data_IF_994345599818
#
_entry.id   IF_994345599818
#
_cell.length_a   1.000
_cell.length_b   1.000
_cell.length_c   1.000
_cell.angle_alpha   90.00
_cell.angle_beta   90.00
_cell.angle_gamma   90.00
#
_symmetry.space_group_name_H-M   'P 1'
#
loop_
_entity.id
_entity.type
_entity.pdbx_description
1 polymer ?
#
# COMPACT_ATOMS: atom_id res chain seq x y z
N UNK A 1 -26.71 -19.94 -13.54
CA UNK A 1 -26.36 -18.90 -14.63
C UNK A 1 -26.05 -17.12 -14.08
N UNK A 2 -25.26 -16.70 -14.30
CA UNK A 2 -25.30 -15.32 -13.15
C UNK A 2 -25.98 -14.74 -14.60
N UNK A 3 -26.90 -14.21 -14.29
CA UNK A 3 -27.65 -12.90 -15.19
C UNK A 3 -27.18 -11.72 -15.19
N UNK A 4 -26.15 -11.60 -15.46
CA UNK A 4 -25.51 -10.19 -15.27
C UNK A 4 -26.96 -8.79 -15.55
N UNK A 5 -27.31 -8.18 -14.90
CA UNK A 5 -28.05 -7.13 -15.31
C UNK A 5 -27.44 -5.96 -15.46
N UNK A 6 -27.49 -5.50 -16.81
CA UNK A 6 -26.51 -4.41 -17.40
C UNK A 6 -27.35 -3.06 -16.83
N UNK A 7 -28.27 -3.45 -16.22
CA UNK A 7 -29.28 -2.12 -16.09
C UNK A 7 -28.60 -0.65 -15.30
N UNK A 8 -29.70 0.49 -15.36
CA UNK A 8 -28.72 1.44 -14.90
C UNK A 8 -27.32 1.61 -13.06
N UNK A 9 -28.54 0.73 -12.42
CA UNK A 9 -27.90 0.07 -11.37
C UNK A 9 -26.43 -0.41 -11.29
N UNK A 10 -26.26 -1.10 -11.97
CA UNK A 10 -24.73 -1.93 -12.23
C UNK A 10 -24.01 -0.86 -12.16
N UNK A 11 -24.31 0.09 -13.44
CA UNK A 11 -23.19 0.82 -13.91
C UNK A 11 -22.86 1.89 -12.58
N UNK A 12 -23.70 2.33 -11.76
CA UNK A 12 -23.65 3.23 -10.69
C UNK A 12 -22.85 2.61 -9.57
N UNK A 13 -23.23 1.50 -9.10
CA UNK A 13 -22.33 0.53 -8.25
C UNK A 13 -20.98 0.33 -9.03
N UNK A 14 -20.58 0.04 -9.89
CA UNK A 14 -19.38 -0.23 -10.81
C UNK A 14 -18.69 1.04 -10.81
N UNK A 15 -18.91 2.42 -10.69
CA UNK A 15 -18.54 3.56 -10.62
C UNK A 15 -18.26 3.90 -8.70
N UNK A 16 -18.91 3.68 -8.49
CA UNK A 16 -18.98 3.48 -7.00
C UNK A 16 -17.74 3.21 -6.14
N UNK A 17 -18.00 1.51 -6.54
CA UNK A 17 -16.96 0.87 -6.59
C UNK A 17 -15.45 1.16 -6.79
N UNK A 18 -15.45 1.48 -7.99
CA UNK A 18 -14.11 1.64 -8.87
C UNK A 18 -13.26 2.78 -8.00
N UNK A 19 -14.56 4.00 -8.27
CA UNK A 19 -13.96 5.24 -7.07
C UNK A 19 -13.66 5.21 -5.95
N UNK A 20 -14.32 4.51 -4.94
CA UNK A 20 -13.66 3.82 -3.71
C UNK A 20 -12.83 3.19 -3.80
N UNK A 21 -12.24 2.09 -5.01
CA UNK A 21 -11.20 1.41 -4.73
C UNK A 21 -10.03 2.51 -5.24
N UNK A 22 -10.47 3.09 -6.46
CA UNK A 22 -8.80 4.44 -6.23
C UNK A 22 -9.11 4.98 -5.19
N UNK A 23 -9.94 5.90 -4.21
CA UNK A 23 -9.34 6.27 -3.45
C UNK A 23 -8.84 5.16 -2.00
N UNK A 24 -9.08 4.63 -2.02
CA UNK A 24 -8.20 3.63 -1.22
C UNK A 24 -6.79 3.16 -1.52
N UNK A 25 -6.63 3.56 -3.13
CA UNK A 25 -5.38 2.66 -3.54
C UNK A 25 -4.23 3.88 -3.74
N UNK A 26 -4.39 5.12 -3.21
CA UNK A 26 -3.76 6.19 -3.36
C UNK A 26 -2.36 5.53 -2.13
N UNK A 27 -1.99 5.10 -1.25
CA UNK A 27 -0.60 4.65 -0.64
C UNK A 27 -0.59 3.76 -1.31
N UNK A 28 -1.28 2.49 -2.20
CA UNK A 28 -0.81 1.55 -2.18
C UNK A 28 0.35 1.86 -3.96
N UNK A 29 -0.34 3.20 -4.71
CA UNK A 29 0.48 3.50 -5.37
C UNK A 29 1.78 4.61 -4.95
N UNK A 30 1.68 4.83 -4.14
CA UNK A 30 2.68 5.58 -3.33
C UNK A 30 3.88 4.12 -2.66
N UNK A 31 3.46 3.16 -2.12
CA UNK A 31 4.29 2.01 -2.11
C UNK A 31 4.58 1.12 -3.32
N UNK A 32 4.28 1.43 -4.21
CA UNK A 32 4.44 0.31 -5.67
C UNK A 32 5.79 1.05 -5.86
N UNK A 33 4.97 2.62 -6.11
CA UNK A 33 6.29 3.49 -6.61
C UNK A 33 7.83 3.39 -5.85
N UNK A 34 7.79 3.57 -4.63
CA UNK A 34 9.05 3.36 -3.45
C UNK A 34 9.60 1.94 -3.90
N UNK A 35 8.82 0.80 -4.02
CA UNK A 35 9.30 -0.43 -3.71
C UNK A 35 9.92 -0.62 -5.30
N UNK A 36 9.40 0.16 -6.63
CA UNK A 36 10.08 -0.10 -7.59
C UNK A 36 11.43 1.24 -7.63
N UNK A 37 11.55 2.13 -7.20
CA UNK A 37 11.95 3.57 -7.74
C UNK A 37 13.92 3.36 -7.65
N UNK A 38 14.20 1.65 -7.21
CA UNK A 38 15.61 1.55 -7.35
C UNK A 38 16.09 0.41 -8.55
N UNK A 39 15.00 0.45 -8.88
CA UNK A 39 14.62 -1.04 -10.31
C UNK A 39 15.03 0.08 -11.62
N UNK A 40 15.87 -0.72 -12.59
CA UNK A 40 16.36 0.16 -14.09
C UNK A 40 14.98 0.46 -14.58
N UNK A 41 14.24 1.43 -15.58
CA UNK A 41 13.48 1.81 -16.29
C UNK A 41 12.68 0.30 -16.06
N UNK A 42 13.31 0.13 -17.60
CA UNK A 42 12.47 -1.39 -18.03
C UNK A 42 11.96 -2.53 -16.88
N UNK A 43 12.46 -2.92 -15.86
CA UNK A 43 12.29 -3.64 -14.53
C UNK A 43 10.86 -2.59 -13.99
N UNK A 44 11.03 -1.88 -13.89
CA UNK A 44 10.77 -0.48 -13.01
C UNK A 44 8.67 -0.84 -13.24
N UNK A 45 8.58 -0.75 -15.15
CA UNK A 45 7.02 -1.18 -15.67
C UNK A 45 6.90 -2.73 -14.97
N UNK A 46 7.68 -3.52 -15.52
CA UNK A 46 7.24 -5.06 -14.80
C UNK A 46 7.02 -5.60 -13.63
N UNK A 47 7.74 -4.45 -12.47
CA UNK A 47 7.47 -4.86 -10.94
C UNK A 47 6.20 -4.08 -10.71
N UNK A 48 5.62 -2.68 -11.35
CA UNK A 48 4.31 -2.31 -11.40
C UNK A 48 3.53 -3.07 -11.61
N UNK A 49 3.45 -3.91 -13.22
CA UNK A 49 2.46 -4.52 -13.95
C UNK A 49 2.33 -5.86 -12.86
N UNK A 50 3.42 -6.76 -12.42
CA UNK A 50 3.14 -7.83 -11.76
C UNK A 50 3.00 -7.53 -10.49
N UNK A 51 3.39 -6.23 -9.61
CA UNK A 51 2.61 -6.29 -8.20
C UNK A 51 1.65 -5.95 -8.25
N UNK A 52 0.85 -4.73 -8.90
CA UNK A 52 -0.73 -4.67 -8.99
C UNK A 52 -1.07 -5.88 -9.29
N UNK A 53 -1.10 -6.63 -10.68
CA UNK A 53 -1.74 -7.81 -10.82
C UNK A 53 -1.42 -9.04 -9.60
N UNK A 54 -0.82 -9.17 -8.66
CA UNK A 54 -0.56 -9.78 -7.71
C UNK A 54 -1.46 -9.27 -6.70
N UNK A 55 -1.61 -8.47 -6.91
CA UNK A 55 -2.30 -7.63 -5.45
C UNK A 55 -3.93 -7.33 -5.68
N UNK A 56 -4.02 -7.14 -7.02
CA UNK A 56 -5.51 -7.59 -7.58
C UNK A 56 -6.19 -9.19 -7.62
N UNK A 57 -5.20 -9.89 -7.64
CA UNK A 57 -5.83 -11.53 -7.00
C UNK A 57 -5.58 -11.76 -5.81
N UNK A 58 -4.77 -11.03 -4.81
CA UNK A 58 -4.51 -11.24 -3.64
C UNK A 58 -6.13 -10.47 -3.49
N UNK A 59 -6.20 -10.16 -3.72
CA UNK A 59 -7.59 -8.46 -2.78
C UNK A 59 -8.82 -9.70 -3.23
N UNK A 60 -8.81 -10.23 -4.35
CA UNK A 60 -10.10 -10.86 -4.88
C UNK A 60 -10.38 -12.41 -3.88
N UNK A 61 -8.93 -12.56 -3.26
CA UNK A 61 -8.81 -14.03 -2.97
C UNK A 61 -9.52 -13.49 -1.38
N UNK A 62 -8.99 -12.57 -0.61
CA UNK A 62 -9.05 -11.95 0.53
C UNK A 62 -11.01 -11.31 0.86
N UNK A 63 -11.67 -10.65 -0.40
CA UNK A 63 -13.28 -11.10 -0.24
C UNK A 63 -13.51 -11.78 -0.22
N UNK A 64 -13.34 -13.07 -1.04
CA UNK A 64 -13.81 -14.18 -0.49
C UNK A 64 -13.45 -14.87 0.98
N UNK A 65 -12.36 -14.76 1.62
CA UNK A 65 -12.42 -15.05 3.02
C UNK A 65 -12.40 -13.69 4.01
N UNK A 66 -12.61 -12.58 3.44
CA UNK A 66 -12.98 -11.64 4.77
C UNK A 66 -13.79 -11.65 6.22
N UNK A 67 -14.49 -12.60 6.25
CA UNK A 67 -15.51 -13.20 7.61
C UNK A 67 -14.28 -13.79 8.65
N UNK A 68 -13.42 -14.59 7.82
CA UNK A 68 -12.73 -15.84 8.50
C UNK A 68 -11.84 -14.92 9.14
N UNK A 69 -11.06 -13.74 7.62
CA UNK A 69 -10.14 -12.92 8.11
C UNK A 69 -9.90 -12.08 9.26
N UNK A 70 -11.21 -11.23 9.31
CA UNK A 70 -11.67 -10.62 10.64
C UNK A 70 -11.65 -11.37 12.01
N UNK A 71 -12.14 -12.88 12.03
CA UNK A 71 -11.81 -13.05 13.36
C UNK A 71 -10.95 -13.68 13.56
N UNK A 72 -9.44 -13.20 13.07
CA UNK A 72 -8.07 -13.20 13.50
C UNK A 72 -7.72 -12.39 14.45
N UNK A 73 -7.57 -12.56 15.47
CA UNK A 73 -7.13 -11.61 16.74
C UNK A 73 -5.40 -11.20 16.14
N UNK A 74 -5.01 -9.37 16.85
CA UNK A 74 -3.88 -9.30 16.11
C UNK A 74 -3.54 -9.00 15.17
N UNK A 75 -4.53 -9.60 13.92
CA UNK A 75 -3.86 -9.42 12.60
C UNK A 75 -3.58 -8.37 11.82
N UNK A 76 -4.24 -7.27 12.37
CA UNK A 76 -4.13 -5.72 12.05
C UNK A 76 -2.53 -5.13 12.85
N UNK A 77 -2.35 -5.60 13.81
CA UNK A 77 -1.50 -5.22 14.62
C UNK A 77 -0.19 -6.07 13.83
N UNK A 78 0.06 -6.64 13.60
CA UNK A 78 0.80 -7.74 12.89
C UNK A 78 0.84 -6.92 11.68
N UNK A 79 0.37 -7.06 10.77
CA UNK A 79 -0.06 -6.38 9.28
C UNK A 79 0.70 -4.59 9.63
N UNK A 80 0.26 -4.15 10.53
CA UNK A 80 0.73 -2.65 10.78
C UNK A 80 2.44 -2.98 10.53
N UNK A 81 2.96 -3.79 11.86
CA UNK A 81 4.28 -3.79 12.38
C UNK A 81 5.11 -3.88 10.58
N UNK A 82 4.50 -5.18 10.37
CA UNK A 82 5.11 -5.53 8.70
C UNK A 82 4.94 -4.04 8.10
N UNK A 83 4.06 -3.60 7.93
CA UNK A 83 4.03 -1.83 6.92
C UNK A 83 4.99 -1.25 7.31
N UNK A 84 4.72 -1.08 8.70
CA UNK A 84 6.17 -0.31 9.75
C UNK A 84 7.66 -0.67 8.95
N UNK A 85 7.71 -2.05 8.98
CA UNK A 85 9.14 -2.27 9.12
C UNK A 85 9.44 -2.41 7.25
N UNK A 86 8.55 -2.39 6.52
CA UNK A 86 8.47 -2.10 4.74
C UNK A 86 8.53 -0.66 4.69
N UNK A 87 8.13 0.10 5.31
CA UNK A 87 8.30 1.19 4.70
C UNK A 87 9.38 2.04 5.10
N UNK A 88 9.95 1.67 6.58
CA UNK A 88 11.32 2.14 7.27
C UNK A 88 12.56 1.46 5.91
N UNK A 89 12.54 0.35 5.85
CA UNK A 89 12.91 0.04 4.53
C UNK A 89 13.11 0.53 3.13
N UNK A 90 12.09 0.99 2.86
CA UNK A 90 11.55 1.65 1.66
C UNK A 90 11.94 3.28 1.79
N UNK A 91 12.40 4.13 2.96
CA UNK A 91 12.85 5.38 3.10
C UNK A 91 13.86 5.41 3.27
N UNK A 92 15.25 4.19 3.62
CA UNK A 92 16.57 3.86 3.41
C UNK A 92 17.30 4.44 2.15
N UNK A 93 17.77 5.66 2.32
CA UNK A 93 18.67 5.40 1.65
C UNK A 93 19.12 4.92 0.08
N UNK A 94 19.70 4.59 -0.89
CA UNK A 94 20.12 3.68 -2.05
C UNK A 94 21.91 3.96 -1.31
N UNK A 95 22.53 3.66 -0.51
CA UNK A 95 23.78 3.90 -0.27
C UNK A 95 24.71 3.46 0.72
N UNK A 96 24.92 1.91 0.31
CA UNK A 96 25.96 1.40 1.30
C UNK A 96 26.50 0.29 -0.11
N UNK A 97 27.92 0.32 -0.02
CA UNK A 97 28.65 0.07 -1.20
C UNK A 97 28.19 -1.58 -1.75
N UNK A 98 28.17 -1.13 -3.24
CA UNK A 98 28.37 -3.19 -3.69
C UNK A 98 29.02 -3.19 -3.12
N UNK A 99 28.32 -4.53 -2.15
CA UNK A 99 28.88 -5.72 -1.61
C UNK A 99 29.17 -6.00 -2.84
N UNK A 100 29.55 -6.65 -3.89
CA UNK A 100 30.42 -7.65 -4.67
C UNK A 100 29.02 -9.07 -4.65
N UNK A 101 27.89 -8.74 -5.72
CA UNK A 101 27.16 -10.06 -4.62
C UNK A 101 25.59 -9.61 -4.61
N UNK A 102 25.22 -8.60 -4.32
CA UNK A 102 23.88 -7.94 -3.86
C UNK A 102 23.88 -7.41 -6.10
N UNK A 103 23.09 -7.41 -6.30
CA UNK A 103 22.40 -7.37 -7.57
C UNK A 103 21.26 -6.03 -6.81
N UNK A 104 21.02 -5.12 -7.79
CA UNK A 104 20.45 -3.94 -7.13
C UNK A 104 19.21 -4.48 -7.11
N UNK A 105 18.01 -4.39 -5.91
CA UNK A 105 17.02 -4.57 -5.41
C UNK A 105 16.68 -6.08 -6.68
N UNK A 106 16.54 -6.88 -6.85
CA UNK A 106 15.59 -7.97 -7.81
C UNK A 106 13.90 -7.55 -7.74
N UNK A 107 14.18 -7.50 -9.42
CA UNK A 107 12.32 -6.99 -9.93
C UNK A 107 11.39 -8.18 -8.44
N UNK A 108 11.81 -9.04 -8.66
CA UNK A 108 10.68 -10.02 -7.49
C UNK A 108 11.08 -10.26 -5.71
N UNK A 109 11.72 -9.28 -5.98
CA UNK A 109 11.93 -8.77 -4.31
C UNK A 109 11.21 -7.21 -4.35
N UNK A 110 10.65 -6.43 -5.48
CA UNK A 110 10.12 -5.95 -5.34
C UNK A 110 8.65 -6.12 -5.49
N UNK A 111 8.81 -6.86 -6.36
CA UNK A 111 7.03 -7.29 -6.26
C UNK A 111 6.90 -8.12 -5.15
N UNK A 112 7.47 -8.73 -4.86
CA UNK A 112 7.19 -9.26 -2.70
C UNK A 112 6.98 -8.33 -1.62
N UNK A 113 7.99 -7.20 -2.06
CA UNK A 113 7.52 -6.11 -1.12
C UNK A 113 6.00 -5.56 -1.42
N UNK A 114 5.81 -5.32 -2.46
CA UNK A 114 4.41 -5.14 -2.82
C UNK A 114 3.31 -6.08 -2.34
N UNK A 115 3.66 -7.24 -2.88
CA UNK A 115 2.62 -8.18 -2.44
C UNK A 115 2.41 -8.22 -1.01
N UNK A 116 3.41 -8.42 -0.16
CA UNK A 116 3.22 -8.80 1.39
C UNK A 116 2.88 -7.56 2.08
N UNK A 117 2.97 -5.90 1.84
CA UNK A 117 2.48 -4.72 1.96
C UNK A 117 0.90 -4.75 1.52
N UNK A 118 0.99 -4.86 0.04
CA UNK A 118 -0.63 -5.24 0.05
C UNK A 118 -1.74 -6.42 0.38
N UNK A 119 -1.35 -7.25 1.00
CA UNK A 119 -1.76 -8.40 2.34
C UNK A 119 -2.24 -7.33 3.33
N UNK A 120 -1.06 -6.68 3.97
CA UNK A 120 -1.40 -5.91 5.18
C UNK A 120 -2.57 -5.34 4.88
N UNK A 121 -2.56 -4.27 3.90
CA UNK A 121 -3.06 -2.87 3.58
C UNK A 121 -4.74 -3.45 2.85
N UNK A 122 -4.57 -4.80 2.67
CA UNK A 122 -5.97 -4.88 1.62
C UNK A 122 -7.61 -5.46 2.69
N UNK A 123 -7.02 -5.56 4.14
CA UNK A 123 -8.13 -5.74 4.76
C UNK A 123 -9.33 -4.97 4.89
N UNK A 124 -9.35 -3.88 5.06
CA UNK A 124 -10.02 -2.52 5.13
C UNK A 124 -10.08 -2.25 3.40
N UNK A 125 -9.79 -2.41 2.83
CA UNK A 125 -10.22 -1.73 1.39
C UNK A 125 -11.20 -2.75 1.25
N UNK A 126 -10.71 -4.30 1.39
CA UNK A 126 -11.77 -5.18 0.81
C UNK A 126 -13.06 -5.57 1.62
N UNK A 127 -13.16 -5.07 3.20
CA UNK A 127 -14.19 -4.42 3.61
C UNK A 127 -14.82 -3.66 2.77
N UNK A 128 -14.38 -2.88 2.56
CA UNK A 128 -15.26 -1.26 1.91
C UNK A 128 -15.93 -1.58 0.29
N UNK A 129 -14.82 -2.34 -0.25
CA UNK A 129 -15.30 -3.11 -1.55
C UNK A 129 -16.46 -3.68 -1.41
N UNK A 130 -16.39 -5.07 -0.87
CA UNK A 130 -17.23 -5.63 -0.34
C UNK A 130 -18.58 -5.59 0.25
N UNK A 131 -19.08 -4.27 0.72
CA UNK A 131 -19.86 -3.48 1.49
C UNK A 131 -20.51 -2.96 0.13
N UNK A 132 -20.14 -2.41 -0.12
CA UNK A 132 -20.23 -1.38 -1.79
C UNK A 132 -20.79 -2.39 -3.19
N UNK A 133 -20.22 -3.83 -3.12
CA UNK A 133 -20.71 -4.83 -4.12
C UNK A 133 -22.03 -5.38 -3.62
N UNK A 134 -22.29 -5.23 -2.46
CA UNK A 134 -23.94 -5.74 -1.99
C UNK A 134 -23.56 -7.45 -2.11
N UNK A 135 -22.69 -8.29 -2.14
CA UNK A 135 -22.01 -9.54 -2.09
C UNK A 135 -21.99 -10.15 -3.73
N UNK A 136 -22.18 -9.01 -4.70
CA UNK A 136 -21.78 -9.39 -6.23
C UNK A 136 -20.51 -9.01 -6.36
N UNK A 137 -19.86 -10.48 -6.37
CA UNK A 137 -18.15 -11.20 -6.62
C UNK A 137 -17.96 -10.45 -8.32
N UNK A 138 -18.42 -10.15 -8.88
CA UNK A 138 -18.24 -10.32 -10.59
C UNK A 138 -18.49 -8.46 -10.51
N UNK A 139 -18.87 -7.77 -9.97
CA UNK A 139 -18.79 -6.05 -9.87
C UNK A 139 -17.50 -5.93 -8.91
N UNK A 140 -17.36 -6.79 -7.98
CA UNK A 140 -16.04 -6.43 -6.99
C UNK A 140 -14.92 -6.74 -8.05
N UNK A 141 -14.95 -7.95 -9.07
CA UNK A 141 -13.73 -7.72 -9.67
C UNK A 141 -13.35 -6.55 -11.00
N UNK A 142 -14.87 -6.80 -11.19
CA UNK A 142 -14.17 -6.00 -12.33
C UNK A 142 -14.28 -4.32 -12.03
N UNK A 143 -14.47 -3.92 -10.90
CA UNK A 143 -14.66 -2.28 -9.78
C UNK A 143 -12.69 -2.65 -9.15
N UNK A 144 -12.65 -3.34 -9.13
CA UNK A 144 -10.57 -3.87 -8.51
C UNK A 144 -9.74 -3.85 -9.64
N UNK A 145 -10.79 -3.96 -11.05
CA UNK A 145 -9.36 -4.33 -12.22
C UNK A 145 -9.59 -3.35 -12.62
N UNK A 146 -10.51 -1.98 -13.14
CA UNK A 146 -10.30 -0.80 -13.08
C UNK A 146 -9.42 0.05 -12.46
N UNK A 147 -9.27 -0.41 -11.48
CA UNK A 147 -8.49 0.66 -10.41
C UNK A 147 -6.91 0.38 -11.26
N UNK A 148 -6.66 -0.76 -11.76
CA UNK A 148 -5.04 -1.04 -12.00
C UNK A 148 -4.28 -0.09 -12.81
N UNK A 149 -5.10 0.03 -13.85
CA UNK A 149 -3.81 1.22 -14.83
C UNK A 149 -3.90 2.06 -14.54
N UNK A 150 -5.13 2.66 -13.36
CA UNK A 150 -4.65 4.54 -12.61
C UNK A 150 -3.23 4.20 -12.10
N UNK A 151 -3.46 3.29 -11.05
CA UNK A 151 -2.39 2.42 -9.98
C UNK A 151 -1.13 2.91 -10.38
N UNK A 152 -1.21 1.66 -11.78
CA UNK A 152 0.60 1.90 -12.39
C UNK A 152 0.97 3.04 -12.93
N UNK A 153 -0.23 3.64 -13.93
CA UNK A 153 0.20 4.88 -14.18
C UNK A 153 0.69 6.21 -13.10
N UNK A 154 -0.24 5.88 -12.00
CA UNK A 154 0.21 6.89 -11.10
C UNK A 154 1.36 6.42 -10.27
N UNK A 155 1.69 5.47 -9.81
CA UNK A 155 2.92 4.88 -9.60
C UNK A 155 3.92 5.09 -10.50
N UNK A 156 4.27 4.49 -11.23
CA UNK A 156 5.10 5.11 -13.00
C UNK A 156 5.88 6.45 -12.25
N UNK A 157 4.25 7.24 -12.44
CA UNK A 157 4.65 9.01 -12.34
C UNK A 157 5.20 9.37 -10.95
N UNK A 158 4.60 8.91 -10.01
CA UNK A 158 5.45 8.72 -8.16
C UNK A 158 6.97 8.51 -8.36
N UNK A 159 7.45 7.35 -8.46
CA UNK A 159 8.19 6.83 -9.11
C UNK A 159 9.75 8.16 -9.84
N UNK A 160 8.98 8.42 -10.96
CA UNK A 160 9.87 9.53 -11.70
C UNK A 160 9.99 10.49 -11.13
N UNK A 161 8.87 11.34 -10.18
CA UNK A 161 8.77 12.22 -9.21
C UNK A 161 9.88 12.03 -8.10
N UNK A 162 10.14 10.78 -7.62
CA UNK A 162 10.89 10.68 -6.23
C UNK A 162 12.41 10.35 -6.61
N UNK A 163 12.78 10.26 -8.02
CA UNK A 163 14.01 10.31 -8.80
C UNK A 163 14.68 11.90 -8.94
N UNK A 164 13.46 12.44 -8.67
CA UNK A 164 13.92 14.14 -9.09
C UNK A 164 13.86 14.70 -7.74
N UNK A 165 12.82 14.49 -6.98
CA UNK A 165 12.53 15.19 -5.91
C UNK A 165 12.79 13.82 -4.69
N UNK A 166 13.62 13.96 -3.41
CA UNK A 166 14.08 12.93 -2.41
C UNK A 166 12.94 12.68 -1.58
N UNK A 167 12.43 13.98 -1.04
CA UNK A 167 11.63 14.43 -0.26
C UNK A 167 10.23 14.04 -0.02
N UNK A 168 9.92 13.65 -1.76
CA UNK A 168 8.88 12.56 -2.05
C UNK A 168 9.21 11.48 -1.16
N UNK A 169 10.23 11.09 -1.03
CA UNK A 169 10.34 9.33 -0.93
C UNK A 169 9.95 9.29 1.22
N UNK A 170 10.14 10.35 1.70
CA UNK A 170 10.29 10.61 3.16
C UNK A 170 8.41 10.56 3.37
N UNK A 171 8.46 11.64 2.33
CA UNK A 171 6.62 12.08 2.55
C UNK A 171 5.76 10.75 2.48
N UNK A 172 6.59 9.74 1.17
CA UNK A 172 5.86 8.35 1.07
C UNK A 172 5.84 7.59 2.21
N UNK A 173 7.03 7.46 2.52
CA UNK A 173 7.37 6.54 4.18
C UNK A 173 6.75 7.30 5.06
N UNK A 174 5.91 8.41 4.89
CA UNK A 174 5.04 9.10 6.37
C UNK A 174 3.81 8.80 6.13
N UNK A 175 3.05 8.94 4.62
CA UNK A 175 2.08 7.99 4.05
C UNK A 175 2.23 6.24 4.81
N UNK A 176 2.78 5.58 4.19
CA UNK A 176 2.80 4.04 4.75
C UNK A 176 3.04 4.25 6.41
N UNK A 177 3.42 5.27 6.73
CA UNK A 177 3.71 5.05 8.13
C UNK A 177 2.27 5.06 9.36
N UNK A 178 1.32 6.32 8.50
CA UNK A 178 0.39 6.35 8.43
C UNK A 178 -0.46 5.68 8.75
N UNK A 179 -0.59 5.04 7.34
CA UNK A 179 -1.77 3.83 7.34
C UNK A 179 -1.35 3.07 8.24
N UNK A 180 0.00 2.22 8.94
CA UNK A 180 0.70 1.56 9.41
C UNK A 180 -0.34 1.62 11.19
N UNK A 181 0.17 2.69 11.53
CA UNK A 181 -0.57 3.90 12.69
C UNK A 181 -1.87 3.63 13.15
N UNK A 182 -2.78 3.53 11.94
CA UNK A 182 -4.11 3.54 11.68
C UNK A 182 -4.89 2.19 12.29
N UNK A 183 -4.21 1.23 10.95
CA UNK A 183 -3.81 -0.04 11.15
C UNK A 183 -3.87 -0.69 12.50
N UNK A 184 -2.74 -0.29 13.19
CA UNK A 184 -2.91 -0.69 14.38
C UNK A 184 -3.86 -0.07 15.56
N UNK A 185 -4.37 0.88 15.54
CA UNK A 185 -5.39 1.36 16.42
C UNK A 185 -6.78 0.47 16.04
N UNK A 186 -6.83 0.39 14.76
CA UNK A 186 -8.29 -0.18 14.07
C UNK A 186 -7.91 -2.08 14.37
N UNK A 187 -7.17 -2.44 15.49
CA UNK A 187 -7.08 -3.91 15.56
C UNK A 187 -8.66 -4.17 17.03
N UNK A 188 -9.34 -5.21 16.92
CA UNK A 188 -10.17 -5.32 17.47
C UNK A 188 -9.52 -5.49 18.97
N UNK A 189 -8.56 -5.88 19.03
CA UNK A 189 -7.97 -6.15 20.81
C UNK A 189 -7.31 -4.59 21.22
N UNK A 190 -6.80 -3.44 20.41
CA UNK A 190 -6.54 -2.59 20.77
C UNK A 190 -7.75 -1.54 20.96
N UNK A 191 -9.04 -1.86 20.44
CA UNK A 191 -10.37 -1.23 20.95
C UNK A 191 -10.95 -1.73 21.53
N UNK A 192 -10.60 -2.69 21.87
CA UNK A 192 -11.57 -3.73 23.06
C UNK A 192 -10.87 -3.36 24.66
N UNK A 193 -9.52 -2.90 24.59
CA UNK A 193 -8.57 -2.79 25.47
C UNK A 193 -8.68 -1.03 26.08
N UNK A 194 -8.46 -0.57 25.15
CA UNK A 194 -8.19 1.10 25.16
C UNK A 194 -9.90 1.73 24.94
N UNK A 195 -11.02 1.23 24.42
CA UNK A 195 -12.19 1.83 24.38
C UNK A 195 -12.07 3.39 23.89
N UNK A 196 -12.89 3.97 25.06
CA UNK A 196 -13.34 5.30 24.27
C UNK A 196 -11.96 6.23 23.84
N UNK A 197 -10.38 5.53 24.86
CA UNK A 197 -9.49 6.45 24.06
C UNK A 197 -8.75 6.21 22.66
N UNK A 198 -9.17 4.91 21.88
CA UNK A 198 -8.51 4.99 20.50
C UNK A 198 -9.27 5.88 19.86
N UNK A 199 -10.67 6.52 20.18
CA UNK A 199 -11.16 7.52 19.12
C UNK A 199 -10.64 8.91 19.70
N UNK A 200 -9.86 9.17 20.55
CA UNK A 200 -8.78 10.55 20.77
C UNK A 200 -7.78 10.40 20.78
N UNK A 201 -7.13 8.78 19.91
CA UNK A 201 -5.53 8.51 19.33
C UNK A 201 -5.70 8.36 17.71
N UNK A 202 -6.93 8.24 17.32
CA UNK A 202 -7.44 7.97 15.99
C UNK A 202 -6.33 8.78 14.93
N UNK A 203 -6.17 10.32 15.03
CA UNK A 203 -5.23 11.31 14.74
C UNK A 203 -4.12 11.03 14.46
N UNK A 204 -4.01 11.40 16.19
CA UNK A 204 -2.58 11.85 17.10
C UNK A 204 -1.66 10.79 16.74
N UNK A 205 -1.87 9.48 16.59
CA UNK A 205 -1.15 8.05 16.79
C UNK A 205 -0.57 8.02 15.47
N UNK A 206 -1.37 7.77 14.33
CA UNK A 206 -1.05 7.72 13.00
C UNK A 206 -0.11 9.04 12.56
N UNK A 207 -0.32 10.20 13.18
CA UNK A 207 0.10 10.86 12.53
C UNK A 207 1.37 11.58 13.41
N UNK A 208 1.83 10.99 14.36
CA UNK A 208 3.13 10.65 15.21
C UNK A 208 3.64 9.65 14.14
N UNK A 209 3.60 8.48 14.01
CA UNK A 209 3.96 7.80 13.47
C UNK A 209 4.54 7.88 12.07
N UNK A 210 3.49 8.87 11.40
CA UNK A 210 4.27 9.68 9.90
C UNK A 210 5.38 10.31 10.18
N UNK A 211 5.42 11.27 11.02
CA UNK A 211 6.37 12.20 11.73
C UNK A 211 7.40 11.69 11.83
N UNK A 212 7.49 10.37 12.76
CA UNK A 212 8.94 9.55 13.18
C UNK A 212 9.06 9.17 11.78
N UNK A 213 8.84 8.44 10.74
CA UNK A 213 9.09 7.57 9.47
C UNK A 213 9.79 8.71 8.79
N UNK A 214 8.48 10.37 8.17
CA UNK A 214 9.46 11.03 7.46
C UNK A 214 10.62 11.62 8.11
N UNK A 215 10.81 12.31 9.37
CA UNK A 215 12.01 12.20 10.10
C UNK A 215 12.97 11.43 10.61
N UNK A 216 13.26 9.97 10.06
CA UNK A 216 14.16 8.71 10.21
C UNK A 216 14.66 9.37 8.93
N UNK A 217 13.68 9.13 7.28
CA UNK A 217 13.97 9.00 6.22
C UNK A 217 14.88 10.29 6.19
N UNK A 218 14.63 11.32 6.49
CA UNK A 218 14.98 12.43 6.03
C UNK A 218 16.41 12.87 6.77
N UNK A 219 16.58 12.32 8.17
CA UNK A 219 17.82 12.29 8.92
C UNK A 219 18.81 10.94 8.32
N UNK A 220 18.10 10.43 7.64
CA UNK A 220 18.99 9.13 7.17
C UNK A 220 20.04 9.60 5.91
N UNK A 221 18.66 10.07 5.12
CA UNK A 221 19.60 11.15 3.87
C UNK A 221 20.57 12.39 3.93
N UNK A 222 20.58 13.12 4.93
CA UNK A 222 21.29 14.13 5.57
C UNK A 222 22.66 13.51 5.98
N UNK A 223 22.71 11.76 6.65
CA UNK A 223 24.01 11.67 6.66
C UNK A 223 24.54 10.72 5.76
N UNK A 224 24.58 10.62 4.61
CA UNK A 224 25.06 10.23 3.59
C UNK A 224 25.91 11.66 3.14
N UNK A 225 27.10 11.74 3.35
CA UNK A 225 28.12 12.63 2.30
C UNK A 225 27.47 12.84 0.75
N UNK A 226 26.91 13.81 0.50
CA UNK A 226 27.02 14.44 -0.93
C UNK A 226 27.69 13.44 -1.53
N UNK A 227 27.69 12.73 -2.36
CA UNK A 227 28.61 12.08 -3.81
C UNK A 227 27.97 13.62 -4.98
N UNK A 228 28.00 14.50 -5.05
CA UNK A 228 27.65 15.24 -5.89
C UNK A 228 29.61 15.94 -6.36
N UNK A 229 29.40 15.26 -7.78
CA UNK A 229 30.69 15.73 -8.38
C UNK A 229 31.58 15.45 -8.17
N UNK A 230 32.35 14.65 -8.96
CA UNK A 230 33.12 14.53 -10.27
C UNK A 230 32.47 13.93 -11.52
#
# INVERSE_FOLDING_TARGET
MISLDLGPQFWIRLLEIGFLNLLLSGDNAVLIALAVRSLPRHHRILGQVWGAAGAVVLRLVFVGAISALLAIPFLRIAGGAVLLWIAYKLVQPEGGEPEAGRHGRSLWHAVWLILVADVTMSLDNVLAIAAAAHGDMVLVAIGIAMSVPIVIVGSGVLATLMSRYPAIIWIGGGILGYAAGDMILEDPVVERRLGAVVHALAYPFPLAVAAILTGVGWWLARRQPSRRAT
#
